data_IF_621383380407
#
_entry.id   IF_621383380407
#
_cell.length_a   1.000
_cell.length_b   1.000
_cell.length_c   1.000
_cell.angle_alpha   90.00
_cell.angle_beta   90.00
_cell.angle_gamma   90.00
#
_symmetry.space_group_name_H-M   'P 1'
#
loop_
_entity.id
_entity.type
_entity.pdbx_description
1 polymer ?
#
# COMPACT_ATOMS: atom_id res chain seq x y z
N UNK A 1 -15.64 -33.35 -5.56
CA UNK A 1 -14.92 -31.93 -5.87
C UNK A 1 -13.57 -31.71 -5.85
N UNK A 2 -12.32 -32.21 -6.32
CA UNK A 2 -11.56 -31.69 -6.19
C UNK A 2 -11.14 -30.39 -6.42
N UNK A 3 -11.28 -29.70 -5.24
CA UNK A 3 -10.59 -28.16 -5.31
C UNK A 3 -9.38 -28.15 -5.74
N UNK A 4 -8.95 -27.41 -6.48
CA UNK A 4 -7.84 -27.53 -7.25
C UNK A 4 -6.53 -27.14 -5.71
N UNK A 5 -5.52 -28.04 -6.29
CA UNK A 5 -4.40 -27.16 -4.60
C UNK A 5 -4.68 -25.79 -4.47
N UNK A 6 -4.77 -25.22 -5.40
CA UNK A 6 -4.95 -23.24 -5.20
C UNK A 6 -6.23 -22.66 -4.79
N UNK A 7 -7.06 -23.64 -4.74
CA UNK A 7 -8.38 -23.03 -4.24
C UNK A 7 -8.34 -23.55 -2.58
N UNK A 8 -7.54 -24.45 -1.71
CA UNK A 8 -7.64 -24.91 -0.44
C UNK A 8 -7.08 -23.41 -0.05
N UNK A 9 -5.64 -22.72 -0.10
CA UNK A 9 -5.11 -21.66 0.06
C UNK A 9 -5.92 -20.55 0.68
N UNK A 10 -7.39 -20.28 0.34
CA UNK A 10 -7.74 -19.42 0.26
C UNK A 10 -9.56 -19.85 1.14
N UNK A 11 -9.81 -21.25 1.00
CA UNK A 11 -11.04 -21.47 1.90
C UNK A 11 -11.30 -20.44 2.65
N UNK A 12 -10.92 -20.01 3.83
CA UNK A 12 -10.94 -19.32 5.32
C UNK A 12 -11.16 -18.15 4.52
N UNK A 13 -10.88 -17.94 3.80
CA UNK A 13 -11.16 -16.43 2.79
C UNK A 13 -12.56 -16.28 2.67
N UNK A 14 -12.90 -17.30 1.54
CA UNK A 14 -14.10 -17.70 0.98
C UNK A 14 -15.14 -17.92 2.09
N UNK A 15 -14.88 -18.51 3.58
CA UNK A 15 -16.02 -18.85 4.72
C UNK A 15 -16.47 -17.96 5.26
N UNK A 16 -15.50 -16.66 5.24
CA UNK A 16 -15.60 -15.70 5.87
C UNK A 16 -16.31 -14.45 5.08
N UNK A 17 -15.76 -14.52 3.63
CA UNK A 17 -16.56 -13.35 2.53
C UNK A 17 -17.95 -14.04 2.29
N UNK A 18 -17.87 -15.06 2.06
CA UNK A 18 -19.10 -15.91 1.13
C UNK A 18 -18.74 -15.91 -0.58
N UNK A 19 -18.99 -16.59 -1.09
CA UNK A 19 -18.47 -17.31 -2.17
C UNK A 19 -18.71 -15.59 -3.36
N UNK A 20 -19.80 -15.12 -3.05
CA UNK A 20 -19.86 -13.58 -3.86
C UNK A 20 -19.01 -12.59 -3.96
N UNK A 21 -18.90 -12.28 -2.53
CA UNK A 21 -18.11 -11.09 -2.23
C UNK A 21 -16.38 -11.34 -2.03
N UNK A 22 -16.25 -12.95 -1.92
CA UNK A 22 -14.87 -13.24 -2.21
C UNK A 22 -14.40 -13.27 -3.96
N UNK A 23 -15.31 -13.51 -5.02
CA UNK A 23 -15.36 -13.45 -5.94
C UNK A 23 -14.75 -12.05 -6.51
N UNK A 24 -15.63 -10.90 -5.75
CA UNK A 24 -15.22 -9.60 -5.83
C UNK A 24 -14.00 -9.31 -5.98
N UNK A 25 -13.53 -9.76 -4.49
CA UNK A 25 -12.07 -9.95 -3.93
C UNK A 25 -11.06 -10.47 -5.29
N UNK A 26 -10.98 -11.78 -5.66
CA UNK A 26 -10.93 -12.34 -6.63
C UNK A 26 -10.24 -11.69 -8.02
N UNK A 27 -11.53 -10.60 -8.52
CA UNK A 27 -11.34 -10.07 -9.72
C UNK A 27 -10.71 -8.60 -9.75
N UNK A 28 -10.64 -8.08 -8.20
CA UNK A 28 -10.14 -6.71 -8.14
C UNK A 28 -8.66 -6.71 -8.62
N UNK A 29 -8.37 -5.36 -9.16
CA UNK A 29 -7.22 -4.70 -9.80
C UNK A 29 -6.24 -3.92 -9.42
N UNK A 30 -5.38 -4.27 -8.21
CA UNK A 30 -4.74 -3.40 -7.82
C UNK A 30 -3.31 -3.20 -7.72
N UNK A 31 -3.17 -1.70 -7.64
CA UNK A 31 -1.36 -1.29 -7.68
C UNK A 31 -1.38 -0.74 -6.66
N UNK A 32 -0.03 -0.92 -6.66
CA UNK A 32 0.66 -0.76 -4.87
C UNK A 32 1.68 0.06 -5.32
N UNK A 33 2.12 1.28 -5.13
CA UNK A 33 3.01 2.30 -5.59
C UNK A 33 3.65 2.11 -3.92
N UNK A 34 5.27 1.58 -4.55
CA UNK A 34 6.35 1.63 -3.46
C UNK A 34 5.88 0.06 -2.42
N UNK A 35 7.19 -0.66 -2.70
CA UNK A 35 6.74 -2.13 -2.00
C UNK A 35 7.79 -2.14 -0.93
N UNK A 36 8.47 -0.56 0.10
CA UNK A 36 9.33 -0.64 1.11
C UNK A 36 8.21 -0.76 2.40
N UNK A 37 8.84 -0.74 3.50
CA UNK A 37 8.42 -1.63 4.95
C UNK A 37 6.64 -1.46 5.20
N UNK A 38 6.14 -0.50 4.13
CA UNK A 38 4.44 -0.53 4.31
C UNK A 38 3.60 -1.51 3.49
N UNK A 39 4.63 -1.09 1.93
CA UNK A 39 3.74 -1.23 0.54
C UNK A 39 3.90 -3.30 0.58
N UNK A 40 5.35 -4.23 0.73
CA UNK A 40 5.55 -4.85 0.89
C UNK A 40 4.30 -6.20 2.21
N UNK A 41 4.13 -5.36 3.17
CA UNK A 41 3.12 -6.11 3.68
C UNK A 41 1.83 -5.87 3.36
N UNK A 42 0.94 -4.44 2.74
CA UNK A 42 0.12 -4.32 1.89
C UNK A 42 -0.15 -5.38 0.74
N UNK A 43 1.10 -6.08 0.23
CA UNK A 43 1.25 -6.54 -0.76
C UNK A 43 0.88 -8.57 -0.22
N UNK A 44 1.36 -8.66 0.70
CA UNK A 44 1.82 -10.07 1.30
C UNK A 44 0.19 -10.40 1.38
N UNK A 45 -0.84 -9.47 2.54
CA UNK A 45 -1.52 -9.16 3.14
C UNK A 45 -2.75 -9.71 1.92
N UNK A 46 -2.89 -8.82 0.69
CA UNK A 46 -3.84 -9.14 -0.49
C UNK A 46 -3.50 -10.13 -0.92
N UNK A 47 -2.42 -10.54 -1.36
CA UNK A 47 -2.33 -11.86 -2.33
C UNK A 47 -2.76 -12.95 -1.43
N UNK A 48 -2.49 -12.83 -0.18
CA UNK A 48 -3.05 -14.12 0.30
C UNK A 48 -4.46 -13.90 0.79
N UNK A 49 -4.85 -13.09 1.07
CA UNK A 49 -6.24 -12.46 1.01
C UNK A 49 -7.54 -12.83 0.00
N UNK A 50 -6.65 -13.34 -1.70
CA UNK A 50 -7.09 -13.54 -2.65
C UNK A 50 -7.36 -12.46 -3.60
N UNK A 51 -6.85 -11.51 -3.58
CA UNK A 51 -6.81 -10.69 -4.68
C UNK A 51 -5.66 -11.26 -5.89
N UNK A 52 -5.91 -11.33 -6.99
CA UNK A 52 -5.44 -12.37 -7.93
C UNK A 52 -4.43 -11.73 -9.43
N UNK A 53 -5.04 -10.09 -9.08
CA UNK A 53 -4.76 -8.93 -10.40
C UNK A 53 -3.53 -7.67 -9.51
N UNK A 54 -2.45 -7.96 -8.80
CA UNK A 54 -1.96 -6.83 -8.26
C UNK A 54 -0.45 -6.85 -9.52
N UNK A 55 -0.01 -5.13 -9.49
CA UNK A 55 0.97 -4.93 -9.97
C UNK A 55 1.41 -3.98 -8.84
N UNK A 56 2.93 -4.01 -8.70
CA UNK A 56 3.96 -3.51 -7.61
C UNK A 56 4.62 -2.35 -8.68
N UNK A 57 4.83 -1.09 -7.95
CA UNK A 57 5.94 -0.06 -8.93
C UNK A 57 6.82 -0.25 -7.48
N UNK A 58 8.47 0.08 -8.00
CA UNK A 58 9.36 0.80 -6.97
C UNK A 58 10.82 -0.03 -7.84
N UNK A 59 11.66 0.78 -8.21
CA UNK A 59 12.86 0.96 -8.59
C UNK A 59 13.91 0.55 -7.42
N UNK A 60 13.96 0.82 -6.04
CA UNK A 60 14.36 0.92 -5.22
C UNK A 60 15.35 -0.56 -5.42
N UNK A 61 16.44 -1.39 -4.45
CA UNK A 61 16.83 -2.75 -4.67
C UNK A 61 16.85 -3.01 -2.79
N UNK A 62 17.18 -4.13 -2.30
CA UNK A 62 17.41 -4.30 -1.04
C UNK A 62 18.73 -3.94 -0.69
N UNK A 63 18.73 -3.21 0.95
CA UNK A 63 19.81 -3.19 1.90
C UNK A 63 19.55 -4.19 2.83
N UNK A 64 21.17 -4.20 3.42
CA UNK A 64 20.60 -4.67 4.96
C UNK A 64 19.65 -3.90 5.59
N UNK A 65 19.90 -2.80 5.73
CA UNK A 65 18.99 -1.77 6.75
C UNK A 65 17.36 -1.92 6.51
N UNK A 66 17.08 -2.49 5.65
CA UNK A 66 15.82 -2.72 5.20
C UNK A 66 15.07 -4.02 5.99
N UNK A 67 16.19 -5.31 6.37
CA UNK A 67 15.91 -6.72 7.18
C UNK A 67 14.81 -5.92 7.99
N UNK A 68 14.95 -4.98 9.14
CA UNK A 68 14.09 -4.70 10.03
C UNK A 68 12.53 -4.11 9.83
N UNK A 69 12.39 -4.17 8.62
CA UNK A 69 11.06 -3.80 8.46
C UNK A 69 10.43 -3.58 7.11
N UNK A 70 11.14 -4.81 6.32
CA UNK A 70 10.54 -4.56 4.60
C UNK A 70 10.64 -6.57 4.68
N UNK A 71 9.71 -6.86 4.13
CA UNK A 71 9.58 -8.56 3.51
C UNK A 71 10.33 -8.62 2.06
N UNK A 72 11.18 -9.74 2.42
CA UNK A 72 11.70 -9.83 1.06
C UNK A 72 13.58 -9.46 1.23
N UNK A 73 13.41 -8.77 1.88
CA UNK A 73 14.92 -7.57 1.94
C UNK A 73 15.87 -8.62 2.76
N UNK A 74 15.89 -10.22 2.91
CA UNK A 74 17.18 -11.02 2.68
C UNK A 74 18.22 -11.27 1.36
N UNK A 75 17.62 -10.46 0.03
CA UNK A 75 17.68 -10.59 -1.11
C UNK A 75 18.54 -9.20 -1.38
N UNK A 76 19.21 -8.93 -0.30
CA UNK A 76 20.16 -7.73 -0.35
C UNK A 76 21.07 -7.56 -1.98
N UNK A 77 20.96 -6.18 -2.45
CA UNK A 77 21.55 -6.06 -3.87
C UNK A 77 20.16 -6.23 -4.88
N UNK A 78 18.95 -7.50 -4.82
CA UNK A 78 18.48 -7.52 -5.68
C UNK A 78 17.18 -5.82 -5.86
N UNK A 79 16.71 -5.70 -6.79
CA UNK A 79 15.49 -5.46 -7.19
C UNK A 79 14.28 -5.74 -6.05
N UNK A 80 13.92 -5.04 -5.64
CA UNK A 80 12.61 -4.90 -4.22
C UNK A 80 11.11 -5.83 -5.39
N UNK A 81 11.14 -5.10 -6.54
CA UNK A 81 9.96 -6.03 -7.12
C UNK A 81 10.65 -7.43 -7.69
N UNK A 82 11.56 -7.71 -8.09
CA UNK A 82 12.30 -8.91 -9.14
C UNK A 82 12.24 -10.08 -7.78
N UNK A 83 12.68 -9.48 -6.64
CA UNK A 83 12.73 -10.57 -5.19
C UNK A 83 11.41 -10.44 -4.76
N UNK A 84 10.48 -9.45 -4.21
CA UNK A 84 8.86 -9.88 -4.66
C UNK A 84 8.29 -10.89 -5.20
N UNK A 85 8.55 -10.72 -6.31
CA UNK A 85 7.86 -11.46 -7.92
C UNK A 85 8.18 -12.94 -7.44
N UNK A 86 9.85 -13.40 -6.84
CA UNK A 86 9.76 -14.76 -6.55
C UNK A 86 9.04 -15.49 -5.47
N UNK A 87 8.67 -14.52 -4.50
CA UNK A 87 7.58 -14.73 -3.12
C UNK A 87 5.93 -14.93 -3.60
N UNK A 88 5.76 -14.03 -4.56
CA UNK A 88 4.43 -13.80 -5.59
C UNK A 88 4.26 -14.27 -6.62
N UNK A 89 4.68 -15.00 -7.04
CA UNK A 89 4.88 -15.33 -8.72
C UNK A 89 3.61 -14.62 -9.86
N UNK A 90 2.48 -14.68 -9.37
CA UNK A 90 1.42 -13.98 -10.46
C UNK A 90 1.03 -12.39 -10.06
N UNK A 91 1.83 -11.47 -9.24
CA UNK A 91 1.69 -10.17 -9.42
C UNK A 91 2.33 -9.93 -10.76
N UNK A 92 2.26 -8.78 -11.05
CA UNK A 92 2.94 -7.93 -12.04
C UNK A 92 4.18 -6.72 -11.70
N UNK A 93 4.98 -6.70 -12.28
CA UNK A 93 6.66 -6.06 -11.65
C UNK A 93 6.47 -4.73 -12.83
N UNK A 94 7.22 -3.57 -12.17
CA UNK A 94 7.19 -2.65 -12.86
C UNK A 94 8.25 -1.90 -12.11
N UNK A 95 9.29 -2.22 -12.50
CA UNK A 95 10.66 -1.39 -11.70
C UNK A 95 10.97 -0.16 -12.75
N UNK A 96 10.77 0.70 -12.11
CA UNK A 96 10.58 2.31 -12.61
C UNK A 96 10.46 3.47 -11.34
N UNK A 97 10.96 3.91 -11.77
CA UNK A 97 11.34 5.32 -10.95
C UNK A 97 10.44 6.07 -10.83
N UNK A 98 9.44 6.41 -9.73
CA UNK A 98 8.23 7.52 -9.85
C UNK A 98 8.82 8.92 -10.09
N UNK A 99 8.85 9.63 -10.57
CA UNK A 99 8.26 10.94 -10.19
C UNK A 99 7.37 11.76 -10.97
N UNK A 100 7.25 13.04 -11.12
CA UNK A 100 5.98 13.49 -11.51
C UNK A 100 6.18 13.46 -13.00
N UNK A 101 6.67 13.07 -13.90
CA UNK A 101 6.50 12.78 -15.08
C UNK A 101 5.84 11.08 -15.15
N UNK A 102 6.55 10.33 -14.73
CA UNK A 102 5.91 8.99 -15.05
C UNK A 102 4.52 9.17 -14.30
N UNK A 103 4.27 9.84 -13.07
CA UNK A 103 2.83 9.64 -12.31
C UNK A 103 2.07 10.82 -13.68
N UNK A 104 2.33 11.71 -14.36
CA UNK A 104 1.43 11.87 -15.58
C UNK A 104 1.45 11.25 -16.57
N UNK A 105 2.31 10.34 -17.03
CA UNK A 105 2.63 9.35 -18.24
C UNK A 105 1.82 7.79 -18.01
N UNK A 106 1.49 7.70 -16.54
CA UNK A 106 1.46 6.21 -16.39
C UNK A 106 -0.33 5.86 -16.41
N UNK A 107 -0.56 5.04 -16.62
CA UNK A 107 -1.94 4.53 -16.84
C UNK A 107 -2.71 3.81 -15.85
N UNK A 108 -3.32 4.60 -14.76
CA UNK A 108 -4.33 4.33 -13.69
C UNK A 108 -5.43 3.66 -14.32
N UNK A 109 -5.51 3.69 -15.28
CA UNK A 109 -7.53 3.25 -15.63
C UNK A 109 -7.98 1.79 -15.27
N UNK A 110 -7.12 1.13 -15.85
CA UNK A 110 -7.48 -0.64 -15.77
C UNK A 110 -7.19 -0.95 -14.29
N UNK A 111 -6.83 -0.08 -13.21
CA UNK A 111 -6.71 -0.38 -11.53
C UNK A 111 -8.04 0.00 -11.14
N UNK A 112 -8.67 -1.02 -10.42
CA UNK A 112 -9.68 -0.24 -9.49
C UNK A 112 -9.28 0.40 -8.35
N UNK A 113 -8.47 0.15 -7.61
CA UNK A 113 -7.38 0.81 -6.85
C UNK A 113 -6.16 0.94 -6.71
N UNK A 114 -5.95 2.04 -6.07
CA UNK A 114 -4.36 2.62 -6.02
C UNK A 114 -3.93 2.77 -4.51
N UNK A 115 -3.02 1.77 -4.02
CA UNK A 115 -2.29 1.88 -2.85
C UNK A 115 -0.83 2.92 -2.50
N UNK A 116 -1.54 3.88 -2.02
CA UNK A 116 0.43 4.42 -2.18
C UNK A 116 1.05 4.55 -0.58
N UNK A 117 2.11 3.75 -1.21
CA UNK A 117 3.21 3.68 0.23
C UNK A 117 4.36 3.95 -0.43
N UNK A 118 4.66 4.89 -1.09
CA UNK A 118 5.82 5.47 -1.85
C UNK A 118 6.27 6.66 -0.58
N UNK A 119 7.32 7.02 -0.62
CA UNK A 119 8.05 8.24 0.22
C UNK A 119 8.43 9.42 0.01
N UNK A 120 7.89 9.38 -1.96
CA UNK A 120 8.29 10.74 -2.01
C UNK A 120 7.12 11.66 -2.07
N UNK A 121 7.59 12.67 -1.67
CA UNK A 121 5.83 13.49 -1.31
C UNK A 121 5.73 14.13 -2.50
N UNK A 122 5.98 15.08 -3.24
CA UNK A 122 5.69 14.87 -4.72
C UNK A 122 5.03 14.26 -5.61
N UNK A 123 5.22 12.76 -5.86
CA UNK A 123 4.43 11.98 -6.60
C UNK A 123 3.38 11.75 -5.30
N UNK A 124 3.05 11.36 -4.15
CA UNK A 124 1.87 11.42 -3.91
C UNK A 124 0.98 12.49 -3.89
N UNK A 125 1.77 13.50 -4.07
CA UNK A 125 0.53 14.70 -4.26
C UNK A 125 0.17 14.60 -5.97
N UNK A 126 0.83 14.39 -6.77
CA UNK A 126 0.31 14.07 -8.07
C UNK A 126 -0.61 12.92 -8.16
N UNK A 127 0.29 11.81 -7.53
CA UNK A 127 -1.05 10.35 -7.31
C UNK A 127 -2.61 10.59 -6.78
N UNK A 128 -2.66 11.86 -5.86
CA UNK A 128 -3.59 12.21 -5.14
C UNK A 128 -4.43 13.26 -6.07
N UNK A 129 -3.90 13.73 -7.04
CA UNK A 129 -4.71 14.42 -7.92
C UNK A 129 -5.27 13.50 -9.02
N UNK A 130 -4.73 13.11 -9.55
CA UNK A 130 -4.89 11.66 -10.69
C UNK A 130 -6.06 10.36 -10.35
N UNK A 131 -5.43 10.13 -8.78
CA UNK A 131 -6.35 8.85 -8.81
C UNK A 131 -6.91 9.01 -6.81
N UNK A 132 -7.02 10.09 -6.99
CA UNK A 132 -8.43 10.44 -5.45
C UNK A 132 -9.37 9.37 -5.24
N UNK A 133 -10.49 9.16 -6.00
CA UNK A 133 -11.33 8.74 -6.54
C UNK A 133 -11.34 6.55 -6.22
N UNK A 134 -10.14 6.27 -5.94
CA UNK A 134 -9.68 4.70 -5.84
C UNK A 134 -8.55 4.82 -5.22
N UNK A 135 -7.78 5.71 -4.66
CA UNK A 135 -6.68 6.23 -3.88
C UNK A 135 -7.00 5.19 -2.50
N UNK A 136 -5.87 4.53 -1.88
CA UNK A 136 -5.71 4.55 -0.37
C UNK A 136 -4.04 5.05 -0.08
N UNK A 137 -3.83 6.11 0.46
CA UNK A 137 -2.57 6.50 0.76
C UNK A 137 -2.41 6.11 2.15
N UNK A 138 -0.99 5.43 1.97
CA UNK A 138 0.11 5.62 3.59
C UNK A 138 0.78 6.67 3.74
N UNK A 139 0.58 7.19 4.74
CA UNK A 139 1.88 8.21 5.17
C UNK A 139 2.82 7.70 6.23
N UNK A 140 4.23 8.49 6.67
CA UNK A 140 5.21 7.81 7.34
C UNK A 140 4.63 7.01 8.61
N UNK A 141 5.40 6.03 8.41
CA UNK A 141 5.26 4.69 9.78
C UNK A 141 6.35 4.82 10.61
N UNK A 142 6.97 5.64 10.02
CA UNK A 142 8.53 5.31 10.88
C UNK A 142 8.54 6.45 12.07
N UNK A 143 9.31 6.21 13.21
CA UNK A 143 9.71 7.03 14.36
C UNK A 143 8.60 6.36 15.57
N UNK A 144 7.79 5.74 15.54
CA UNK A 144 6.76 4.85 16.10
C UNK A 144 6.83 3.60 16.56
N UNK A 145 6.38 3.21 17.34
CA UNK A 145 6.12 1.53 17.94
C UNK A 145 4.89 1.27 18.20
N UNK A 146 4.20 1.96 18.55
CA UNK A 146 2.87 1.84 18.92
C UNK A 146 1.80 1.33 18.00
N UNK A 147 1.60 0.21 17.36
CA UNK A 147 0.43 0.25 16.75
C UNK A 147 -1.15 0.49 16.96
N UNK A 148 -1.01 0.12 17.63
CA UNK A 148 -2.68 0.80 18.19
C UNK A 148 -3.12 1.97 17.92
N UNK A 149 -2.35 3.14 17.69
CA UNK A 149 -1.84 4.11 17.24
C UNK A 149 -2.20 4.69 15.82
N UNK A 150 -2.44 3.24 15.03
CA UNK A 150 -3.18 3.50 13.49
C UNK A 150 -4.27 3.82 13.41
N UNK A 151 -4.76 4.72 12.52
CA UNK A 151 -5.90 5.85 12.24
C UNK A 151 -5.93 5.50 10.77
N UNK A 152 -7.39 5.19 10.30
CA UNK A 152 -7.63 5.56 9.16
C UNK A 152 -9.01 6.65 8.86
N UNK A 153 -8.14 7.73 7.59
CA UNK A 153 -9.83 8.72 7.98
C UNK A 153 -9.41 9.04 6.30
N UNK A 154 -10.55 10.61 6.27
CA UNK A 154 -10.28 11.75 5.10
C UNK A 154 -8.91 11.97 5.24
N UNK A 155 -7.79 12.44 4.50
CA UNK A 155 -6.96 13.47 3.91
C UNK A 155 -7.01 14.38 4.67
N UNK A 156 -7.99 15.39 4.50
CA UNK A 156 -8.49 16.15 5.68
C UNK A 156 -8.81 16.15 7.02
N UNK A 157 -9.09 14.91 7.46
CA UNK A 157 -9.49 14.67 9.12
C UNK A 157 -8.07 14.32 9.70
N UNK A 158 -6.84 13.65 9.26
CA UNK A 158 -5.79 13.15 9.18
C UNK A 158 -4.72 14.26 10.26
N UNK A 159 -4.10 13.78 11.03
CA UNK A 159 -3.41 15.04 12.19
C UNK A 159 -2.08 13.90 12.82
N UNK A 160 -1.26 14.40 13.43
CA UNK A 160 -0.15 13.83 14.13
C UNK A 160 0.85 13.35 13.49
N UNK A 161 0.75 13.16 12.08
CA UNK A 161 1.80 13.09 11.06
C UNK A 161 1.99 14.45 10.17
N UNK A 162 4.04 14.31 10.11
CA UNK A 162 3.89 15.61 9.35
C UNK A 162 3.96 15.34 8.39
N UNK A 163 4.12 14.31 7.57
CA UNK A 163 4.13 13.99 6.19
C UNK A 163 2.40 14.33 5.73
N UNK A 164 2.08 13.81 6.90
CA UNK A 164 0.45 14.08 6.10
C UNK A 164 -0.10 15.60 6.08
N UNK A 165 0.81 16.27 7.59
CA UNK A 165 0.07 18.16 7.10
C UNK A 165 1.04 18.20 5.82
N UNK A 166 2.62 18.07 5.86
CA UNK A 166 2.87 18.47 4.28
C UNK A 166 1.52 18.23 2.99
N UNK A 167 1.63 17.40 3.18
CA UNK A 167 0.68 17.00 1.61
C UNK A 167 -0.46 17.49 1.47
N UNK A 168 -1.69 17.58 3.23
CA UNK A 168 -2.45 18.65 3.31
C UNK A 168 -2.27 20.11 2.62
N UNK A 169 -1.13 20.69 3.37
CA UNK A 169 -0.90 22.04 2.72
C UNK A 169 -0.14 21.94 1.54
N UNK A 170 0.26 21.24 0.65
CA UNK A 170 0.47 21.53 -0.54
C UNK A 170 -0.93 21.19 -1.35
N UNK A 171 -1.93 20.04 -1.27
CA UNK A 171 -2.92 19.79 -2.10
C UNK A 171 -3.62 21.44 -1.70
N UNK A 172 -3.88 21.61 -0.48
CA UNK A 172 -4.52 23.38 -0.58
C UNK A 172 -3.73 24.86 -1.09
N UNK A 173 -2.58 24.70 -1.45
CA UNK A 173 -1.65 25.53 -1.75
C UNK A 173 -2.25 25.20 -3.45
N UNK A 174 -2.42 23.87 -4.46
CA UNK A 174 -2.75 23.39 -5.48
C UNK A 174 -4.72 23.72 -5.43
N UNK A 175 -5.37 24.17 -4.44
CA UNK A 175 -6.88 24.55 -4.51
C UNK A 175 -7.50 23.20 -4.80
N UNK A 176 -6.90 22.03 -4.77
CA UNK A 176 -7.20 20.65 -4.40
C UNK A 176 -8.25 20.34 -3.18
N UNK A 177 -9.18 20.20 -3.81
CA UNK A 177 -10.76 20.13 -2.50
C UNK A 177 -11.33 18.74 -2.38
N UNK A 178 -10.72 17.56 -3.12
CA UNK A 178 -11.62 16.22 -2.94
C UNK A 178 -10.77 15.42 -2.56
N UNK A 179 -11.59 14.74 -1.81
CA UNK A 179 -11.35 13.29 -0.68
C UNK A 179 -10.68 11.85 -0.97
N UNK A 180 -10.37 11.90 -0.25
CA UNK A 180 -9.23 9.83 -0.18
C UNK A 180 -9.04 9.27 0.83
N UNK A 181 -8.71 8.40 1.01
CA UNK A 181 -8.57 7.72 2.44
C UNK A 181 -7.05 7.64 2.90
N UNK A 182 -6.84 7.85 4.08
CA UNK A 182 -5.23 7.80 4.03
C UNK A 182 -5.20 6.99 5.31
N UNK A 183 -4.05 6.39 5.63
CA UNK A 183 -4.02 5.69 6.64
C UNK A 183 -2.53 5.98 7.44
N UNK A 184 -3.17 6.87 8.86
CA UNK A 184 -1.73 6.94 9.62
C UNK A 184 -1.40 6.91 10.91
N UNK A 185 -0.58 7.28 11.86
CA UNK A 185 -0.24 7.45 13.21
C UNK A 185 -0.12 8.67 13.37
N UNK A 186 -1.08 9.06 14.26
CA UNK A 186 -0.49 10.36 15.05
C UNK A 186 0.16 10.29 16.64
N UNK A 187 0.55 9.24 16.90
CA UNK A 187 1.60 8.91 17.45
C UNK A 187 2.71 10.10 17.27
N UNK A 188 3.34 10.30 18.56
CA UNK A 188 4.61 11.68 18.55
C UNK A 188 5.95 10.57 18.05
N UNK A 189 6.75 11.28 17.49
CA UNK A 189 7.88 10.74 17.19
C UNK A 189 8.67 10.55 18.37
N UNK A 190 9.56 9.35 18.59
CA UNK A 190 10.22 8.72 19.85
C UNK A 190 11.57 9.09 19.29
N UNK A 191 11.98 9.47 17.71
CA UNK A 191 13.20 9.43 17.73
C UNK A 191 13.22 10.89 16.63
N UNK A 192 14.78 11.71 16.64
CA UNK A 192 15.11 12.16 15.73
C UNK A 192 15.27 11.77 14.26
N UNK A 193 16.17 10.58 14.18
CA UNK A 193 16.56 9.97 12.80
C UNK A 193 15.40 9.19 12.32
N UNK A 194 14.93 8.68 11.15
CA UNK A 194 14.17 7.75 10.85
C UNK A 194 14.17 6.34 10.91
N UNK A 195 14.46 6.00 12.95
CA UNK A 195 14.15 4.80 13.10
C UNK A 195 12.88 4.22 12.87
N UNK A 196 13.29 2.91 13.02
CA UNK A 196 11.81 2.02 12.29
C UNK A 196 11.45 0.90 13.43
N UNK A 197 9.97 0.27 13.34
CA UNK A 197 9.41 -0.89 13.95
C UNK A 197 8.88 -1.52 13.10
N UNK A 198 8.91 -2.71 12.63
CA UNK A 198 8.51 -3.54 11.75
C UNK A 198 6.85 -3.57 12.66
N UNK A 199 6.43 -3.72 13.13
CA UNK A 199 5.20 -3.62 14.50
C UNK A 199 4.45 -2.17 13.63
N UNK A 200 4.96 -1.44 13.71
CA UNK A 200 4.02 -0.10 13.05
C UNK A 200 4.19 -0.08 11.31
N UNK A 201 4.82 -0.24 11.29
CA UNK A 201 5.41 -0.13 8.92
C UNK A 201 4.16 -1.43 8.82
N UNK A 202 4.65 -2.39 9.42
CA UNK A 202 4.11 -3.67 9.02
C UNK A 202 2.49 -3.92 9.53
N UNK A 203 1.84 -3.10 10.25
CA UNK A 203 0.86 -3.08 10.87
C UNK A 203 -0.31 -2.31 9.87
N UNK A 204 0.64 -0.92 9.50
CA UNK A 204 0.15 0.24 8.58
C UNK A 204 -0.21 -0.65 6.65
N UNK A 205 0.93 -1.85 6.53
CA UNK A 205 0.20 -2.39 5.42
C UNK A 205 -0.45 -3.44 6.05
N UNK A 206 -0.89 -4.00 6.58
CA UNK A 206 -1.96 -4.97 7.12
C UNK A 206 -3.69 -3.92 6.82
N UNK A 207 -2.89 -2.67 7.94
CA UNK A 207 -4.41 -1.67 7.63
C UNK A 207 -4.87 -1.47 6.05
N UNK A 208 -3.66 -1.12 5.74
CA UNK A 208 -4.06 -0.53 4.15
C UNK A 208 -4.75 -1.82 3.30
N UNK A 209 -4.63 -2.89 3.32
CA UNK A 209 -4.67 -4.07 2.75
C UNK A 209 -6.44 -4.11 3.02
N UNK A 210 -6.49 -3.78 4.66
CA UNK A 210 -8.03 -4.33 5.53
C UNK A 210 -9.18 -3.07 4.34
N UNK A 211 -8.42 -2.16 4.36
CA UNK A 211 -9.09 -0.96 3.47
C UNK A 211 -9.97 -0.86 2.14
N UNK A 212 -8.51 -1.43 1.50
CA UNK A 212 -8.66 -2.37 -0.04
C UNK A 212 -9.76 -3.28 -0.45
N UNK A 213 -9.76 -4.06 1.25
CA UNK A 213 -10.56 -5.51 1.10
C UNK A 213 -12.13 -4.46 1.20
N UNK A 214 -12.37 -4.03 2.31
CA UNK A 214 -13.28 -2.82 2.00
C UNK A 214 -13.79 -2.19 1.32
N UNK A 215 -13.16 -1.54 0.87
CA UNK A 215 -13.33 -0.90 -0.77
C UNK A 215 -14.16 -1.65 -1.97
N UNK A 216 -13.47 -2.62 -2.19
CA UNK A 216 -13.81 -3.92 -3.31
C UNK A 216 -15.38 -4.11 -2.81
N UNK A 217 -15.70 -4.90 -1.45
CA UNK A 217 -16.80 -4.92 -1.10
C UNK A 217 -17.49 -4.17 -0.93
N UNK A 218 -17.47 -2.59 -0.78
CA UNK A 218 -18.49 -2.03 -0.30
C UNK A 218 -18.97 -0.99 -2.11
N UNK A 219 -18.02 -1.13 -3.16
CA UNK A 219 -18.56 -1.04 -4.51
C UNK A 219 -19.41 -1.43 -5.23
N UNK A 220 -20.99 -1.82 -4.99
CA UNK A 220 -21.80 -1.99 -5.49
C UNK A 220 -23.38 -1.38 -4.97
#
# INVERSE_FOLDING_TARGET
MDLNKNELRFQRCELLFGIEDFAKIRKAKILILGVGGVGSYALDCLYRSGVSDISIVDYDTYDESNQNRQIGSDAVGEYKVEALKKLYPTITTINEKMDIAWVENFNFEPYDLVLDASDTTKVKIEVAKRCYKKLIMSFGSAKRYDSSKIEVASIWKSHGDALGRKIRNELKKAKFNRNFTVVFSPEEDKCKEKGSCVAVTGATGLTVCSEAIKRILKDN
#
